data_IF_738448937169
#
_entry.id   IF_738448937169
#
_cell.length_a   1.000
_cell.length_b   1.000
_cell.length_c   1.000
_cell.angle_alpha   90.00
_cell.angle_beta   90.00
_cell.angle_gamma   90.00
#
_symmetry.space_group_name_H-M   'P 1'
#
loop_
_entity.id
_entity.type
_entity.pdbx_description
1 polymer ?
#
# COMPACT_ATOMS: atom_id res chain seq x y z
N UNK A 1 -5.10 12.25 36.57
CA UNK A 1 -5.45 11.98 35.68
C UNK A 1 -4.12 11.77 34.56
N UNK A 2 -3.30 10.60 34.41
CA UNK A 2 -2.01 10.19 33.66
C UNK A 2 -2.04 11.13 32.25
N UNK A 3 -0.84 11.92 32.35
CA UNK A 3 -0.81 12.29 30.24
C UNK A 3 -0.73 11.18 29.97
N UNK A 4 -2.10 11.17 29.03
CA UNK A 4 -2.20 10.52 27.47
C UNK A 4 -1.73 10.55 26.51
N UNK A 5 -0.87 10.70 26.39
CA UNK A 5 0.55 10.98 24.91
C UNK A 5 0.41 10.26 23.90
N UNK A 6 -0.24 9.01 24.15
CA UNK A 6 -1.02 8.46 23.36
C UNK A 6 -1.75 9.29 22.38
N UNK A 7 -1.32 8.60 20.59
CA UNK A 7 -2.51 9.07 19.82
C UNK A 7 -2.40 8.62 18.08
N UNK A 8 -3.52 8.55 18.21
CA UNK A 8 -3.87 7.80 16.84
C UNK A 8 -5.40 7.90 16.48
N UNK A 9 -5.77 7.23 15.26
CA UNK A 9 -7.22 6.64 14.96
C UNK A 9 -8.33 6.11 15.86
N UNK A 10 -6.97 4.85 16.09
CA UNK A 10 -7.89 4.17 17.28
C UNK A 10 -8.01 4.57 18.66
N UNK A 11 -6.80 5.43 19.21
CA UNK A 11 -7.39 6.11 20.41
C UNK A 11 -8.16 7.22 20.34
N UNK A 12 -8.52 7.74 18.94
CA UNK A 12 -9.48 8.78 19.16
C UNK A 12 -11.51 8.19 19.15
N UNK A 13 -11.15 7.08 18.53
CA UNK A 13 -12.37 6.25 18.47
C UNK A 13 -12.89 5.84 19.82
N UNK A 14 -11.86 5.10 20.34
CA UNK A 14 -11.74 4.64 21.99
C UNK A 14 -12.14 5.78 22.91
N UNK A 15 -11.55 7.13 22.83
CA UNK A 15 -12.03 8.36 23.99
C UNK A 15 -12.73 9.61 23.02
N UNK A 16 -13.85 9.25 21.67
CA UNK A 16 -14.80 9.38 21.69
C UNK A 16 -15.90 8.36 22.19
N UNK A 17 -15.86 7.12 21.80
CA UNK A 17 -16.48 5.63 22.92
C UNK A 17 -16.88 6.40 24.88
N UNK A 18 -15.81 6.78 24.84
CA UNK A 18 -15.39 7.39 27.42
C UNK A 18 -16.21 8.59 26.44
N UNK A 19 -15.90 9.71 25.65
CA UNK A 19 -17.11 10.94 25.96
C UNK A 19 -18.20 10.57 25.68
N UNK A 20 -18.75 9.41 25.16
CA UNK A 20 -20.61 9.43 24.92
C UNK A 20 -20.68 8.58 26.56
N UNK A 21 -19.62 7.58 27.16
CA UNK A 21 -20.56 7.13 28.54
C UNK A 21 -20.50 7.60 29.57
N UNK A 22 -19.48 8.76 29.11
CA UNK A 22 -19.80 10.08 30.40
C UNK A 22 -20.98 11.08 30.04
N UNK A 23 -21.19 11.17 29.23
CA UNK A 23 -22.48 12.15 28.63
C UNK A 23 -23.59 11.43 29.06
N UNK A 24 -24.18 9.54 28.90
CA UNK A 24 -24.79 8.71 29.09
C UNK A 24 -25.07 8.82 30.78
N UNK A 25 -23.92 8.33 31.36
CA UNK A 25 -24.01 8.92 32.79
C UNK A 25 -24.50 9.73 33.58
N UNK A 26 -24.01 10.98 32.93
CA UNK A 26 -25.17 12.13 33.27
C UNK A 26 -25.79 12.14 33.21
N UNK A 27 -27.24 11.48 32.76
CA UNK A 27 -29.09 11.26 32.90
C UNK A 27 -29.12 12.33 32.17
N UNK A 28 -30.55 12.83 32.81
CA UNK A 28 -31.27 13.89 32.16
C UNK A 28 -31.04 15.28 31.97
N UNK A 29 -30.16 15.64 32.81
CA UNK A 29 -29.40 17.24 32.63
C UNK A 29 -28.56 16.84 31.20
N UNK A 30 -28.25 15.37 30.63
CA UNK A 30 -27.61 15.65 29.25
C UNK A 30 -28.59 15.67 28.55
N UNK A 31 -29.32 16.67 27.55
CA UNK A 31 -30.25 17.39 27.36
C UNK A 31 -30.12 17.79 25.83
N UNK A 32 -29.05 17.46 24.79
CA UNK A 32 -29.26 18.57 23.92
C UNK A 32 -29.70 19.06 22.77
N UNK A 33 -29.91 19.90 22.24
CA UNK A 33 -30.89 20.58 21.18
C UNK A 33 -31.08 20.52 20.06
N UNK A 34 -29.12 19.77 19.53
CA UNK A 34 -28.64 19.36 18.76
C UNK A 34 -27.99 18.54 18.60
N UNK A 35 -29.34 17.47 17.80
CA UNK A 35 -29.40 16.23 17.06
C UNK A 35 -27.81 15.61 17.23
N UNK A 36 -27.05 15.81 16.58
CA UNK A 36 -25.57 15.27 16.71
C UNK A 36 -25.08 15.20 17.83
N UNK A 37 -24.99 16.46 18.68
CA UNK A 37 -25.12 15.73 19.94
C UNK A 37 -25.43 14.60 20.93
N UNK A 38 -26.69 13.93 20.46
CA UNK A 38 -27.73 13.18 20.99
C UNK A 38 -26.69 11.71 21.50
N UNK A 39 -26.93 11.19 21.98
CA UNK A 39 -26.23 9.57 22.58
C UNK A 39 -26.46 8.80 21.42
N UNK A 40 -27.55 9.05 21.11
CA UNK A 40 -28.08 7.98 19.97
C UNK A 40 -27.44 8.00 18.57
N UNK A 41 -27.22 9.75 18.21
CA UNK A 41 -26.38 10.19 17.22
C UNK A 41 -24.85 9.92 17.53
N UNK A 42 -24.21 10.06 18.34
CA UNK A 42 -22.70 10.32 18.80
C UNK A 42 -22.44 8.56 18.90
N UNK A 43 -23.25 7.34 19.21
CA UNK A 43 -23.04 6.08 19.04
C UNK A 43 -23.05 5.97 18.26
N UNK A 44 -24.16 6.12 16.86
CA UNK A 44 -24.18 5.63 15.40
C UNK A 44 -22.87 5.76 14.99
N UNK A 45 -22.44 7.20 14.75
CA UNK A 45 -21.48 8.44 14.55
C UNK A 45 -19.80 7.20 15.04
N UNK A 46 -19.52 6.94 16.41
CA UNK A 46 -18.56 6.06 16.92
C UNK A 46 -18.81 4.80 15.85
N UNK A 47 -19.96 3.97 16.21
CA UNK A 47 -20.19 2.34 15.10
C UNK A 47 -19.62 2.86 13.78
N UNK A 48 -19.96 3.78 13.27
CA UNK A 48 -19.19 3.85 11.61
C UNK A 48 -17.83 4.26 11.68
N UNK A 49 -17.13 5.34 12.91
CA UNK A 49 -15.88 5.37 12.62
C UNK A 49 -15.15 4.43 12.83
N UNK A 50 -15.75 3.18 13.96
CA UNK A 50 -14.80 2.05 14.19
C UNK A 50 -14.96 0.98 12.90
N UNK A 51 -16.05 1.10 12.33
CA UNK A 51 -16.54 0.39 11.10
C UNK A 51 -15.32 0.76 10.34
N UNK A 52 -15.09 1.79 9.90
CA UNK A 52 -14.23 2.39 8.35
C UNK A 52 -12.94 1.93 8.86
N UNK A 53 -12.60 2.39 10.74
CA UNK A 53 -11.18 2.08 10.81
C UNK A 53 -10.72 0.34 10.69
N UNK A 54 -11.83 -0.48 11.30
CA UNK A 54 -10.94 -1.89 11.02
C UNK A 54 -11.24 -2.33 9.83
N UNK A 55 -12.35 -1.79 8.51
CA UNK A 55 -11.93 -2.78 7.18
C UNK A 55 -11.41 -1.90 6.66
N UNK A 56 -10.49 -0.45 6.60
CA UNK A 56 -8.99 -0.20 6.51
C UNK A 56 -8.07 -1.19 7.06
N UNK A 57 -7.89 -1.59 8.51
CA UNK A 57 -6.86 -2.39 9.27
C UNK A 57 -6.83 -3.65 8.56
N UNK A 58 -8.05 -4.43 8.02
CA UNK A 58 -7.95 -5.51 7.26
C UNK A 58 -7.53 -5.61 5.88
N UNK A 59 -8.26 -4.42 5.29
CA UNK A 59 -7.77 -4.30 3.83
C UNK A 59 -6.09 -4.00 3.86
N UNK A 60 -5.58 -3.31 4.73
CA UNK A 60 -3.98 -3.31 4.65
C UNK A 60 -3.36 -4.50 5.06
N UNK A 61 -3.75 -5.41 5.41
CA UNK A 61 -3.08 -6.17 6.52
C UNK A 61 -3.52 -7.52 4.79
N UNK A 62 -4.78 -7.60 4.05
CA UNK A 62 -5.12 -8.27 3.23
C UNK A 62 -4.11 -7.86 2.14
N UNK A 63 -3.80 -6.71 1.96
CA UNK A 63 -2.70 -6.36 0.97
C UNK A 63 -1.24 -6.88 1.12
N UNK A 64 -0.64 -7.25 2.20
CA UNK A 64 0.52 -7.78 2.22
C UNK A 64 0.76 -8.74 1.64
N UNK A 65 0.18 -9.87 1.91
CA UNK A 65 0.35 -11.29 1.32
C UNK A 65 0.54 -10.50 -0.21
N UNK A 66 -0.05 -10.64 -1.42
CA UNK A 66 0.13 -10.39 -2.92
C UNK A 66 1.08 -9.82 -2.89
N UNK A 67 1.90 -8.34 -2.31
CA UNK A 67 2.64 -7.60 -2.14
C UNK A 67 3.93 -8.87 -2.10
N UNK A 68 4.04 -9.91 -0.92
CA UNK A 68 5.26 -10.48 -0.62
C UNK A 68 5.39 -11.59 -1.93
N UNK A 69 4.16 -12.58 -2.26
CA UNK A 69 3.71 -13.36 -3.08
C UNK A 69 4.86 -12.61 -4.36
N UNK A 70 4.38 -11.49 -5.04
CA UNK A 70 5.04 -10.94 -5.97
C UNK A 70 6.50 -10.73 -5.31
N UNK A 71 7.24 -10.23 -4.32
CA UNK A 71 8.61 -10.30 -3.98
C UNK A 71 9.15 -11.85 -4.46
N UNK A 72 8.41 -12.89 -3.79
CA UNK A 72 8.86 -14.15 -3.85
C UNK A 72 8.94 -14.81 -5.26
N UNK A 73 7.80 -14.58 -5.75
CA UNK A 73 8.04 -14.59 -7.31
C UNK A 73 9.07 -14.02 -7.91
N UNK A 74 9.70 -13.01 -8.06
CA UNK A 74 10.97 -11.83 -8.78
C UNK A 74 12.11 -12.45 -7.77
N UNK A 75 12.15 -12.92 -6.65
CA UNK A 75 13.59 -13.36 -6.02
C UNK A 75 14.24 -14.18 -7.20
N UNK A 76 14.26 -15.29 -7.32
CA UNK A 76 14.77 -16.02 -7.90
C UNK A 76 15.52 -15.85 -9.46
N UNK A 77 14.14 -15.16 -10.15
CA UNK A 77 14.65 -14.97 -11.58
C UNK A 77 15.58 -14.55 -12.31
N UNK A 78 16.63 -13.32 -11.41
CA UNK A 78 18.07 -13.06 -12.21
C UNK A 78 18.82 -14.32 -12.44
N UNK A 79 18.93 -15.27 -11.34
CA UNK A 79 19.26 -16.85 -11.56
C UNK A 79 18.81 -18.14 -12.46
N UNK A 80 18.03 -17.40 -12.73
CA UNK A 80 17.11 -18.17 -14.19
C UNK A 80 17.28 -17.42 -15.37
N UNK A 81 17.30 -16.31 -15.75
CA UNK A 81 17.47 -15.72 -16.75
C UNK A 81 18.95 -15.53 -17.02
N UNK A 82 19.75 -15.98 -16.36
CA UNK A 82 21.54 -16.10 -16.64
C UNK A 82 21.59 -17.43 -16.89
N UNK A 83 20.85 -18.54 -16.37
CA UNK A 83 20.70 -19.88 -16.86
C UNK A 83 20.28 -20.22 -18.00
N UNK A 84 18.91 -19.68 -18.30
CA UNK A 84 17.99 -19.82 -19.77
C UNK A 84 19.21 -19.06 -21.60
N UNK A 85 19.79 -17.94 -20.77
CA UNK A 85 21.11 -17.37 -21.31
C UNK A 85 21.79 -18.01 -21.50
N UNK A 86 23.21 -18.91 -20.53
CA UNK A 86 23.80 -19.82 -21.00
C UNK A 86 23.28 -20.80 -21.54
N UNK A 87 22.34 -21.71 -21.31
CA UNK A 87 21.95 -22.48 -22.55
C UNK A 87 21.34 -22.12 -23.83
N UNK A 88 20.92 -20.98 -24.19
CA UNK A 88 21.33 -20.52 -25.45
C UNK A 88 22.44 -20.11 -26.21
N UNK A 89 23.03 -19.92 -25.39
CA UNK A 89 24.88 -19.06 -26.08
C UNK A 89 25.40 -20.96 -26.55
N UNK A 90 24.96 -21.89 -25.87
CA UNK A 90 25.49 -23.15 -26.24
C UNK A 90 24.75 -23.98 -27.89
N UNK A 91 23.99 -23.37 -27.99
CA UNK A 91 23.16 -23.44 -28.89
C UNK A 91 23.79 -23.58 -30.15
N UNK A 92 23.45 -23.61 -31.24
CA UNK A 92 23.65 -23.35 -32.59
C UNK A 92 22.63 -22.28 -33.13
N UNK A 93 22.18 -21.58 -32.45
CA UNK A 93 21.29 -19.87 -32.84
C UNK A 93 22.99 -19.20 -33.75
N UNK A 94 22.20 -17.92 -34.17
CA UNK A 94 23.01 -17.49 -34.79
C UNK A 94 23.58 -16.20 -33.83
N UNK A 95 24.58 -15.71 -33.95
CA UNK A 95 25.38 -14.50 -33.10
C UNK A 95 24.18 -13.78 -32.87
N UNK A 96 23.65 -13.33 -34.00
CA UNK A 96 22.47 -11.98 -33.73
C UNK A 96 21.72 -12.15 -32.93
N UNK A 97 21.11 -13.63 -33.14
CA UNK A 97 20.01 -14.10 -32.03
C UNK A 97 20.22 -13.98 -30.25
N UNK A 98 21.37 -14.38 -30.56
CA UNK A 98 21.78 -14.53 -28.87
C UNK A 98 22.65 -13.31 -28.62
N UNK A 99 23.08 -12.38 -29.77
CA UNK A 99 23.40 -10.77 -28.54
C UNK A 99 22.01 -10.06 -28.25
N UNK A 100 21.10 -10.27 -29.20
CA UNK A 100 19.91 -9.72 -28.55
C UNK A 100 18.83 -10.22 -27.46
N UNK A 101 18.85 -12.00 -27.37
CA UNK A 101 18.69 -12.61 -25.89
C UNK A 101 19.51 -12.00 -24.93
N UNK A 102 21.15 -11.78 -25.24
CA UNK A 102 21.93 -11.31 -24.37
C UNK A 102 21.64 -9.65 -23.79
N UNK A 103 21.29 -8.79 -24.89
CA UNK A 103 20.43 -7.96 -24.58
C UNK A 103 19.56 -7.74 -23.67
N UNK A 104 18.71 -8.17 -23.66
CA UNK A 104 17.47 -8.73 -22.81
C UNK A 104 17.35 -8.94 -21.19
N UNK A 105 18.15 -9.91 -21.20
CA UNK A 105 18.92 -10.64 -20.08
C UNK A 105 19.71 -9.34 -19.55
N UNK A 106 20.27 -8.89 -19.91
CA UNK A 106 21.25 -7.72 -19.14
C UNK A 106 20.47 -6.46 -18.84
N UNK A 107 19.18 -6.03 -19.40
CA UNK A 107 18.58 -5.44 -19.21
C UNK A 107 17.30 -5.92 -17.84
N UNK A 108 16.88 -7.05 -18.00
CA UNK A 108 16.63 -7.86 -16.61
C UNK A 108 16.89 -7.64 -15.53
N UNK A 109 18.22 -8.08 -16.07
CA UNK A 109 19.45 -8.12 -14.49
C UNK A 109 19.87 -7.06 -14.10
N UNK A 110 19.98 -5.87 -15.14
CA UNK A 110 20.10 -4.68 -14.60
C UNK A 110 21.90 -4.27 -15.05
N UNK A 111 22.57 -5.56 -15.44
CA UNK A 111 23.55 -5.43 -15.65
C UNK A 111 23.51 -4.45 -17.42
N UNK A 112 23.51 -3.13 -17.28
CA UNK A 112 23.75 -2.59 -18.55
C UNK A 112 25.39 -2.11 -18.77
N UNK A 113 24.79 -1.40 -20.25
CA UNK A 113 26.80 -1.09 -20.46
C UNK A 113 27.26 -0.02 -19.70
N UNK A 114 28.18 0.31 -18.58
CA UNK A 114 28.77 1.22 -17.98
C UNK A 114 29.22 2.14 -19.07
N UNK A 115 28.49 3.22 -19.46
CA UNK A 115 29.48 4.48 -20.21
C UNK A 115 30.99 4.73 -19.64
N UNK A 116 31.70 4.79 -20.33
CA UNK A 116 33.26 5.26 -19.90
C UNK A 116 33.22 6.43 -19.35
N UNK A 117 33.78 7.13 -18.36
CA UNK A 117 33.82 8.24 -18.20
C UNK A 117 35.01 8.74 -19.55
N UNK A 118 34.41 10.06 -20.38
CA UNK A 118 35.63 10.64 -21.18
C UNK A 118 37.08 11.17 -20.16
N UNK A 119 38.02 10.58 -20.59
CA UNK A 119 39.43 10.77 -19.93
C UNK A 119 39.68 12.23 -19.94
N UNK A 120 38.68 13.17 -20.74
CA UNK A 120 39.03 14.46 -20.80
C UNK A 120 38.37 15.57 -19.65
N UNK A 121 37.72 15.06 -18.93
CA UNK A 121 36.74 15.88 -17.71
C UNK A 121 35.73 16.66 -18.56
N UNK A 122 35.08 16.17 -20.09
CA UNK A 122 34.00 16.85 -20.32
C UNK A 122 33.04 16.05 -19.83
N UNK A 123 32.13 17.14 -20.08
CA UNK A 123 31.02 16.52 -19.25
C UNK A 123 30.26 15.14 -19.75
N UNK A 124 29.98 13.81 -19.15
CA UNK A 124 29.63 12.75 -18.99
C UNK A 124 28.62 12.89 -19.81
N UNK A 125 28.02 12.14 -21.35
CA UNK A 125 26.96 12.45 -22.29
C UNK A 125 25.82 11.90 -21.70
N UNK A 126 24.51 12.71 -21.75
CA UNK A 126 23.77 12.52 -21.06
C UNK A 126 22.76 11.08 -20.87
N UNK A 127 23.31 10.32 -19.42
CA UNK A 127 22.50 9.55 -19.16
C UNK A 127 21.18 9.46 -19.29
N UNK A 128 20.89 8.39 -20.43
CA UNK A 128 19.70 7.85 -19.86
C UNK A 128 19.33 6.36 -19.56
N UNK A 129 19.10 6.50 -18.33
CA UNK A 129 18.58 4.94 -17.43
C UNK A 129 17.68 4.01 -18.53
N UNK A 130 18.25 3.17 -19.10
CA UNK A 130 18.20 1.77 -19.77
C UNK A 130 17.51 1.19 -18.59
N UNK A 131 17.46 0.77 -17.53
CA UNK A 131 17.60 -0.13 -16.58
C UNK A 131 16.12 -0.48 -16.45
N UNK A 132 15.60 -1.41 -16.50
CA UNK A 132 14.37 -2.51 -16.63
C UNK A 132 14.18 -2.62 -15.04
N UNK A 133 14.02 -2.28 -14.12
CA UNK A 133 14.55 -2.72 -12.91
C UNK A 133 12.98 -2.75 -11.66
N UNK A 134 12.00 -2.48 -12.43
CA UNK A 134 10.80 -2.22 -11.76
C UNK A 134 9.70 -3.57 -12.24
N UNK A 135 9.04 -4.18 -11.17
CA UNK A 135 8.48 -5.59 -11.52
C UNK A 135 7.74 -5.27 -13.20
N UNK A 136 7.14 -4.62 -13.41
CA UNK A 136 6.20 -4.32 -14.33
C UNK A 136 7.63 -4.63 -15.93
N UNK A 137 8.32 -4.10 -15.78
CA UNK A 137 9.53 -3.73 -17.06
C UNK A 137 10.28 -4.72 -16.66
N UNK A 138 10.57 -5.90 -15.68
CA UNK A 138 11.21 -6.96 -15.70
C UNK A 138 10.33 -8.06 -15.99
N UNK A 139 8.94 -8.23 -15.86
CA UNK A 139 7.88 -9.02 -16.27
C UNK A 139 8.11 -8.74 -18.38
N UNK A 140 7.83 -7.50 -18.78
CA UNK A 140 8.25 -7.27 -19.92
C UNK A 140 9.08 -7.63 -20.77
N UNK A 141 10.42 -7.69 -20.10
CA UNK A 141 11.47 -8.02 -20.78
C UNK A 141 11.34 -9.00 -20.89
N UNK A 142 11.53 -9.93 -19.40
CA UNK A 142 11.31 -11.64 -19.57
C UNK A 142 10.67 -12.10 -20.10
N UNK A 143 9.47 -11.56 -20.90
CA UNK A 143 8.29 -12.48 -21.53
C UNK A 143 9.04 -11.99 -22.99
N UNK A 144 9.40 -10.49 -23.27
CA UNK A 144 10.22 -11.00 -24.87
C UNK A 144 11.40 -11.68 -25.24
N UNK A 145 12.05 -12.09 -23.56
CA UNK A 145 13.34 -13.16 -23.99
C UNK A 145 12.66 -14.78 -24.17
N UNK A 146 11.04 -14.99 -23.47
CA UNK A 146 10.83 -15.96 -23.51
C UNK A 146 10.68 -16.34 -25.04
N UNK A 147 9.56 -15.27 -25.59
CA UNK A 147 9.34 -15.07 -26.87
C UNK A 147 10.43 -15.45 -28.19
N UNK A 148 11.34 -14.25 -27.50
CA UNK A 148 12.83 -15.08 -28.31
C UNK A 148 13.05 -16.11 -28.51
N UNK A 149 12.95 -17.16 -27.12
CA UNK A 149 14.11 -18.57 -27.40
C UNK A 149 12.57 -19.21 -27.74
N UNK A 150 11.21 -18.81 -28.11
CA UNK A 150 10.52 -19.32 -28.51
C UNK A 150 10.21 -19.46 -29.99
N UNK A 151 10.45 -18.79 -30.88
CA UNK A 151 10.64 -18.17 -32.17
C UNK A 151 12.11 -19.18 -32.72
N UNK A 152 13.16 -19.63 -31.86
CA UNK A 152 14.44 -20.04 -31.94
C UNK A 152 13.97 -22.07 -32.28
N UNK A 153 14.05 -22.59 -33.41
CA UNK A 153 14.36 -23.98 -33.15
C UNK A 153 15.56 -24.83 -32.38
N UNK A 154 16.76 -23.68 -32.24
CA UNK A 154 17.94 -23.92 -31.77
C UNK A 154 17.80 -24.07 -29.96
N UNK A 155 16.85 -23.56 -29.51
CA UNK A 155 16.35 -23.63 -28.05
C UNK A 155 15.65 -24.60 -27.32
N UNK A 156 15.85 -25.99 -27.83
CA UNK A 156 15.39 -27.06 -27.10
C UNK A 156 16.00 -27.66 -25.80
N UNK A 157 15.67 -26.95 -24.28
CA UNK A 157 16.08 -27.95 -23.71
C UNK A 157 15.27 -28.95 -22.68
N UNK A 158 16.28 -29.99 -22.00
CA UNK A 158 15.99 -31.02 -21.55
C UNK A 158 15.14 -30.65 -19.93
N UNK A 159 16.16 -29.45 -19.39
CA UNK A 159 15.56 -29.19 -17.92
C UNK A 159 14.56 -28.39 -18.24
N UNK A 160 13.32 -29.08 -16.98
CA UNK A 160 11.26 -28.44 -17.45
C UNK A 160 11.61 -27.24 -17.08
N UNK A 161 12.87 -26.69 -15.76
CA UNK A 161 12.46 -25.39 -15.80
C UNK A 161 13.16 -24.11 -16.82
N UNK A 162 14.10 -24.91 -17.53
CA UNK A 162 14.34 -23.66 -18.84
C UNK A 162 13.26 -23.87 -19.86
N UNK A 163 12.35 -25.03 -20.07
CA UNK A 163 11.44 -25.31 -21.17
C UNK A 163 10.63 -23.58 -21.37
N UNK A 164 10.20 -23.36 -22.86
CA UNK A 164 9.64 -22.43 -23.30
C UNK A 164 7.94 -22.56 -22.59
N UNK A 165 7.79 -23.78 -22.20
CA UNK A 165 6.30 -23.78 -21.49
C UNK A 165 6.18 -23.57 -19.93
N UNK A 166 7.11 -23.69 -19.47
CA UNK A 166 7.72 -23.35 -18.26
C UNK A 166 7.72 -21.82 -17.79
N UNK A 167 9.03 -21.58 -18.92
CA UNK A 167 9.11 -20.08 -18.77
C UNK A 167 7.88 -19.23 -18.75
N UNK A 168 7.57 -19.79 -19.53
CA UNK A 168 6.05 -18.72 -20.22
C UNK A 168 4.50 -18.59 -19.34
N UNK A 169 4.90 -19.59 -18.74
CA UNK A 169 4.38 -19.92 -17.08
C UNK A 169 4.60 -18.79 -16.24
N UNK A 170 5.64 -18.53 -16.22
CA UNK A 170 5.95 -17.85 -14.95
C UNK A 170 5.66 -16.61 -15.58
N UNK A 171 6.06 -16.30 -16.99
CA UNK A 171 6.08 -14.88 -17.32
C UNK A 171 4.30 -14.41 -17.22
N UNK A 172 3.62 -15.19 -17.32
CA UNK A 172 1.86 -15.02 -17.04
C UNK A 172 1.73 -14.95 -15.72
N UNK A 173 2.23 -15.84 -14.64
CA UNK A 173 2.57 -15.43 -13.23
C UNK A 173 3.16 -13.98 -12.95
N UNK A 174 4.13 -13.61 -13.11
CA UNK A 174 4.81 -12.33 -13.22
C UNK A 174 4.15 -11.21 -13.42
N UNK A 175 3.05 -11.46 -14.67
CA UNK A 175 2.52 -10.16 -14.90
C UNK A 175 1.05 -10.13 -14.29
N UNK A 176 0.58 -11.54 -13.98
CA UNK A 176 -0.57 -11.30 -12.94
C UNK A 176 -0.52 -10.78 -11.86
N UNK A 177 1.07 -11.33 -11.15
CA UNK A 177 1.20 -10.48 -9.99
C UNK A 177 1.04 -8.91 -9.83
N UNK A 178 1.79 -8.52 -10.92
CA UNK A 178 1.78 -6.94 -11.62
C UNK A 178 0.07 -6.12 -11.38
N UNK A 179 -0.64 -6.98 -12.25
CA UNK A 179 -1.99 -6.65 -11.85
C UNK A 179 -2.84 -6.48 -10.88
N UNK A 180 -2.51 -7.52 -10.29
CA UNK A 180 -2.97 -7.66 -8.73
C UNK A 180 -2.89 -7.01 -7.78
N UNK A 181 -1.41 -6.01 -7.92
CA UNK A 181 -1.38 -4.65 -6.98
C UNK A 181 -1.99 -3.43 -7.02
N UNK A 182 -2.34 -3.30 -8.50
CA UNK A 182 -2.99 -2.37 -8.99
C UNK A 182 -4.76 -2.62 -8.30
N UNK A 183 -5.00 -4.00 -8.02
CA UNK A 183 -6.60 -4.09 -7.82
C UNK A 183 -6.50 -3.82 -5.83
N UNK A 184 -5.44 -3.56 -5.32
CA UNK A 184 -5.55 -3.82 -4.21
C UNK A 184 -4.91 -2.28 -3.40
N UNK A 185 -4.13 -1.21 -4.06
CA UNK A 185 -3.70 -0.17 -3.34
C UNK A 185 -5.00 0.61 -3.82
N UNK A 186 -5.66 0.74 -5.12
CA UNK A 186 -6.61 1.95 -5.08
C UNK A 186 -7.71 1.09 -3.81
N UNK A 187 -8.78 0.26 -3.50
CA UNK A 187 -9.51 0.21 -2.37
C UNK A 187 -8.87 0.28 -1.03
N UNK A 188 -7.65 0.16 -0.73
CA UNK A 188 -6.64 0.49 0.35
C UNK A 188 -6.87 2.34 0.57
N UNK A 189 -6.85 3.17 -0.67
CA UNK A 189 -6.42 4.57 -0.80
C UNK A 189 -8.16 4.98 -0.79
N UNK A 190 -9.12 4.33 -1.20
CA UNK A 190 -10.52 4.76 -1.25
C UNK A 190 -11.33 4.44 0.40
N UNK A 191 -10.62 3.55 0.96
CA UNK A 191 -10.93 3.43 2.74
C UNK A 191 -10.02 4.18 3.40
N UNK A 192 -8.92 4.43 3.10
CA UNK A 192 -8.31 5.66 3.73
C UNK A 192 -9.02 7.22 4.09
N UNK A 193 -9.18 7.23 3.14
CA UNK A 193 -10.38 8.68 2.24
C UNK A 193 -11.22 8.44 3.28
N UNK A 194 -12.53 7.59 3.12
CA UNK A 194 -13.63 7.38 3.69
C UNK A 194 -13.53 7.57 5.31
N UNK A 195 -12.30 6.58 6.11
CA UNK A 195 -12.22 7.04 7.61
C UNK A 195 -11.81 8.02 8.16
N UNK A 196 -10.80 9.09 6.88
CA UNK A 196 -10.59 10.07 7.38
C UNK A 196 -11.81 11.21 7.14
N UNK A 197 -12.61 10.83 6.21
CA UNK A 197 -13.74 11.97 6.40
C UNK A 197 -14.80 11.54 7.76
N UNK A 198 -14.83 10.27 7.82
CA UNK A 198 -15.99 9.96 8.94
C UNK A 198 -15.14 10.40 10.39
N UNK A 199 -13.56 10.71 10.21
CA UNK A 199 -13.23 11.36 11.87
C UNK A 199 -12.94 12.68 11.59
N UNK A 200 -12.51 13.41 10.81
CA UNK A 200 -11.97 14.57 10.46
C UNK A 200 -12.84 15.51 9.77
N UNK A 201 -12.98 15.58 8.80
CA UNK A 201 -14.36 16.14 8.32
C UNK A 201 -14.92 17.22 9.21
N UNK A 202 -14.74 18.82 8.50
CA UNK A 202 -15.01 19.98 9.29
C UNK A 202 -16.47 19.72 9.54
N UNK A 203 -17.44 19.94 10.46
CA UNK A 203 -18.46 19.88 10.86
C UNK A 203 -19.17 18.19 11.38
N UNK A 204 -19.04 17.76 10.21
CA UNK A 204 -19.71 15.93 10.35
C UNK A 204 -18.87 14.90 10.90
N UNK A 205 -17.38 15.25 11.00
CA UNK A 205 -16.10 14.13 11.69
C UNK A 205 -16.79 13.96 13.03
N UNK A 206 -16.14 12.89 13.68
CA UNK A 206 -16.42 12.62 14.34
C UNK A 206 -15.63 13.22 15.68
N UNK A 207 -14.24 13.91 14.97
CA UNK A 207 -13.65 14.77 16.45
C UNK A 207 -14.22 16.33 16.35
N UNK A 208 -14.88 16.87 15.29
CA UNK A 208 -15.51 18.14 15.54
C UNK A 208 -16.84 17.67 16.58
N UNK A 209 -17.90 16.62 16.00
CA UNK A 209 -19.03 16.30 16.71
C UNK A 209 -18.27 16.48 18.32
N UNK A 210 -17.23 15.48 18.76
CA UNK A 210 -16.74 15.36 19.94
C UNK A 210 -16.89 16.79 21.10
N UNK A 211 -15.49 17.50 20.27
CA UNK A 211 -15.81 18.75 20.48
C UNK A 211 -16.66 20.11 20.91
N UNK A 212 -17.78 19.88 19.44
CA UNK A 212 -19.37 20.69 20.17
C UNK A 212 -19.81 19.61 21.27
N UNK A 213 -19.80 18.37 21.71
CA UNK A 213 -20.65 17.51 22.77
C UNK A 213 -19.69 18.30 24.14
N UNK A 214 -18.13 18.52 23.76
CA UNK A 214 -17.23 18.90 25.11
C UNK A 214 -17.92 20.38 26.00
N UNK A 215 -18.23 21.27 24.38
CA UNK A 215 -19.18 22.71 24.81
C UNK A 215 -19.96 22.05 25.11
N UNK A 216 -21.26 21.75 24.87
CA UNK A 216 -22.80 21.75 25.13
C UNK A 216 -22.10 21.39 26.49
N UNK A 217 -21.45 20.12 27.32
CA UNK A 217 -21.35 19.63 28.53
C UNK A 217 -20.74 21.03 29.67
N UNK A 218 -19.83 22.00 28.71
CA UNK A 218 -19.24 22.83 29.70
C UNK A 218 -20.19 24.20 29.53
N UNK A 219 -21.30 24.12 29.06
CA UNK A 219 -22.45 25.29 28.44
C UNK A 219 -23.56 25.15 29.82
N UNK A 220 -23.78 23.41 30.01
CA UNK A 220 -25.09 23.28 31.14
C UNK A 220 -24.48 23.51 31.95
N UNK A 221 -23.17 22.66 32.28
CA UNK A 221 -22.84 22.60 33.91
C UNK A 221 -21.49 23.55 34.48
N UNK A 222 -21.25 24.44 33.39
CA UNK A 222 -20.67 25.71 33.63
C UNK A 222 -19.03 24.95 33.63
N UNK A 223 -18.37 25.74 33.01
CA UNK A 223 -16.61 25.58 32.73
C UNK A 223 -15.93 25.00 34.00
N UNK A 224 -16.16 25.39 35.47
CA UNK A 224 -15.36 24.98 36.29
C UNK A 224 -15.98 23.47 37.30
N UNK A 225 -16.88 22.91 36.39
CA UNK A 225 -17.83 22.19 37.17
C UNK A 225 -16.63 20.83 36.95
N UNK A 226 -17.26 19.70 38.28
CA UNK A 226 -16.93 18.36 38.10
C UNK A 226 -16.97 17.38 36.59
N UNK A 227 -18.39 17.95 36.07
CA UNK A 227 -18.88 17.30 34.67
C UNK A 227 -18.32 17.26 33.73
N UNK A 228 -17.57 18.87 33.83
CA UNK A 228 -16.99 19.36 32.40
C UNK A 228 -16.06 18.90 32.60
N UNK A 229 -15.04 18.97 33.71
CA UNK A 229 -13.62 18.13 33.74
C UNK A 229 -13.14 16.71 33.70
N UNK A 230 -14.54 15.46 33.26
CA UNK A 230 -14.49 14.48 33.20
C UNK A 230 -14.31 14.44 31.68
N UNK A 231 -15.41 14.91 30.99
CA UNK A 231 -15.37 15.20 29.25
C UNK A 231 -13.93 16.19 29.04
N UNK A 232 -13.68 17.22 29.16
CA UNK A 232 -12.62 18.28 28.75
C UNK A 232 -10.96 17.44 28.64
N UNK A 233 -10.75 16.47 29.27
CA UNK A 233 -9.92 15.41 29.92
C UNK A 233 -10.08 14.49 29.08
N UNK A 234 -10.62 14.51 28.04
CA UNK A 234 -10.23 13.09 27.21
C UNK A 234 -9.89 13.70 25.95
N UNK A 235 -8.88 13.40 24.95
CA UNK A 235 -8.12 14.12 24.45
C UNK A 235 -8.64 13.29 23.23
N UNK A 236 -9.01 14.02 21.99
CA UNK A 236 -9.46 14.18 20.99
C UNK A 236 -8.61 14.70 19.95
N UNK A 237 -8.08 14.26 19.26
CA UNK A 237 -6.81 15.17 17.81
C UNK A 237 -7.04 15.49 16.44
N UNK A 238 -7.03 16.16 15.28
CA UNK A 238 -6.97 15.87 14.27
C UNK A 238 -5.84 15.25 13.81
N UNK A 239 -5.57 14.66 13.15
CA UNK A 239 -4.16 13.35 12.47
C UNK A 239 -4.04 14.05 10.83
#
# INVERSE_FOLDING_TARGET
MASNTETGHAVNISNFKLLIDQCDAFGAPYNPSNASLTIVNMTAQWTTADTAHQTLTAAVQAAKAPINDRQILFEPTDKLVTRTLNYFNSTTASDQIKADAKGLADRFRGSGVAVAKLPDGSPDPADVSTSHQSYVQKADTFKQLVDLYGGDAAYAPNENDLKVVTLTALATAMKTANDHIGTIIGPVNTLRVTRNKTLYDKDTGMVDIALDCKNYVKGVYGATAPETKLVTGIALRRL
#
